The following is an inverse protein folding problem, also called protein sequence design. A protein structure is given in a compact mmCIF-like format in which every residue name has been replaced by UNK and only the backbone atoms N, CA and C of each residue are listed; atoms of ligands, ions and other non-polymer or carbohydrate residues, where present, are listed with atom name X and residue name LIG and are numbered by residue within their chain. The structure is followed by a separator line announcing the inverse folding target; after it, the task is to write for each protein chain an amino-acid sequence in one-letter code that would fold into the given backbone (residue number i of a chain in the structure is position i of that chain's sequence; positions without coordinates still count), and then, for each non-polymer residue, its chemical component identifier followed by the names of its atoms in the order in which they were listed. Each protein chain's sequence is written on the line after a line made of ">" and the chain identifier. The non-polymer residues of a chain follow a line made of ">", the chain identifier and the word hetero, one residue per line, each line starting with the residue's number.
data_IF_450696881465
#
_entry.id   IF_450696881465
#
_cell.length_a   1.000
_cell.length_b   1.000
_cell.length_c   1.000
_cell.angle_alpha   90.00
_cell.angle_beta   90.00
_cell.angle_gamma   90.00
#
_symmetry.space_group_name_H-M   'P 1'
#
loop_
_entity.id
_entity.type
_entity.pdbx_description
1 polymer ?
#
# COMPACT_ATOMS: atom_id res chain seq x y z
N UNK A 1 -5.66 -7.05 0.13
CA UNK A 1 -7.42 -7.14 0.59
C UNK A 1 -7.41 -6.76 1.89
N UNK A 2 -8.47 -6.04 2.31
CA UNK A 2 -8.37 -6.15 3.72
C UNK A 2 -9.53 -6.81 4.32
N UNK A 3 -8.96 -7.04 5.72
CA UNK A 3 -9.59 -8.20 6.23
C UNK A 3 -10.28 -7.35 7.76
N UNK A 4 -9.98 -6.01 7.82
CA UNK A 4 -10.32 -5.43 8.93
C UNK A 4 -10.40 -4.04 8.73
N UNK A 5 -11.17 -2.96 9.60
CA UNK A 5 -11.30 -1.55 9.33
C UNK A 5 -12.74 -1.60 9.84
N UNK A 6 -12.02 -0.79 11.16
CA UNK A 6 -13.11 -0.06 12.37
C UNK A 6 -13.44 1.55 11.54
N UNK A 7 -13.42 1.96 10.76
CA UNK A 7 -12.97 3.24 10.39
C UNK A 7 -14.06 3.32 9.62
N UNK A 8 -14.72 4.45 9.69
CA UNK A 8 -16.01 4.99 8.73
C UNK A 8 -15.43 5.35 7.07
N UNK A 9 -14.58 5.97 7.06
CA UNK A 9 -13.69 6.22 5.74
C UNK A 9 -11.95 5.76 6.21
N UNK A 10 -11.41 5.59 5.02
CA UNK A 10 -9.71 5.34 4.99
C UNK A 10 -10.00 5.88 3.66
N UNK A 11 -8.84 6.83 3.80
CA UNK A 11 -8.10 7.15 2.11
C UNK A 11 -6.82 6.37 2.46
N UNK A 12 -6.64 5.92 1.15
CA UNK A 12 -5.18 5.11 0.33
C UNK A 12 -4.88 5.47 -0.77
N UNK A 13 -3.12 5.89 -0.28
CA UNK A 13 -2.52 6.30 -1.92
C UNK A 13 -1.94 5.41 -2.47
N UNK A 14 -2.15 5.15 -3.65
CA UNK A 14 -1.39 3.92 -4.25
C UNK A 14 -0.07 4.68 -5.46
N UNK A 15 1.19 4.27 -4.67
CA UNK A 15 2.22 4.82 -6.00
C UNK A 15 3.00 3.83 -6.30
N UNK A 16 3.67 3.56 -7.56
CA UNK A 16 4.13 2.81 -8.53
C UNK A 16 5.90 3.47 -8.18
N UNK A 17 6.82 2.95 -8.14
CA UNK A 17 8.03 3.13 -7.72
C UNK A 17 8.79 2.27 -8.82
N UNK A 18 10.11 2.90 -9.55
CA UNK A 18 10.89 2.26 -10.13
C UNK A 18 12.02 1.65 -8.64
N UNK A 19 12.72 0.75 -9.21
CA UNK A 19 13.75 -0.08 -8.38
C UNK A 19 14.73 0.31 -8.82
N UNK A 20 15.98 0.67 -7.86
CA UNK A 20 17.18 0.85 -7.97
C UNK A 20 17.95 0.06 -6.61
N UNK A 21 18.83 -0.86 -6.77
CA UNK A 21 19.07 -1.10 -6.23
C UNK A 21 18.39 -2.60 -5.14
N UNK A 22 17.20 -2.86 -5.38
CA UNK A 22 15.78 -3.34 -4.79
C UNK A 22 15.06 -2.77 -4.00
N UNK A 23 15.55 -1.36 -4.04
CA UNK A 23 14.66 -0.25 -2.89
C UNK A 23 13.65 0.81 -4.37
N UNK A 24 12.35 1.14 -3.64
CA UNK A 24 11.58 2.06 -4.62
C UNK A 24 12.65 3.29 -4.13
N UNK A 25 12.67 3.80 -5.42
CA UNK A 25 14.06 5.39 -5.79
C UNK A 25 12.46 6.62 -6.35
N UNK A 26 12.22 6.75 -7.56
CA UNK A 26 11.92 7.43 -8.36
C UNK A 26 10.57 6.81 -8.40
N UNK A 27 9.04 7.80 -8.22
CA UNK A 27 8.13 7.61 -8.88
C UNK A 27 7.88 7.72 -9.98
N UNK A 28 6.76 6.41 -10.28
CA UNK A 28 6.85 6.22 -11.88
C UNK A 28 5.03 6.92 -12.43
N UNK A 29 4.54 7.19 -11.62
CA UNK A 29 2.71 7.63 -11.99
C UNK A 29 3.28 9.65 -11.68
N UNK A 30 2.59 10.24 -12.49
CA UNK A 30 2.79 11.58 -13.16
C UNK A 30 2.23 12.17 -11.40
N UNK A 31 0.98 11.20 -11.27
CA UNK A 31 -0.03 11.80 -10.09
C UNK A 31 -0.36 10.23 -9.30
N UNK A 32 0.01 10.55 -8.08
CA UNK A 32 -0.96 9.45 -6.87
C UNK A 32 -2.49 9.43 -7.32
N UNK A 33 -2.69 8.11 -7.25
CA UNK A 33 -3.64 7.29 -7.38
C UNK A 33 -4.33 7.35 -5.69
N UNK A 34 -5.43 7.53 -5.28
CA UNK A 34 -6.25 8.02 -4.22
C UNK A 34 -7.59 7.10 -4.47
N UNK A 35 -7.44 6.13 -3.15
CA UNK A 35 -8.73 5.29 -3.43
C UNK A 35 -9.61 5.73 -2.19
N UNK A 36 -10.45 6.04 -1.67
CA UNK A 36 -11.23 5.94 -0.49
C UNK A 36 -11.88 4.63 -0.42
N UNK A 37 -12.22 4.38 0.90
CA UNK A 37 -13.02 3.27 1.05
C UNK A 37 -13.93 3.90 1.96
N UNK A 38 -15.17 3.41 1.69
CA UNK A 38 -16.48 3.90 2.38
C UNK A 38 -16.96 2.77 3.46
N UNK A 39 -17.30 3.23 4.77
CA UNK A 39 -17.37 2.04 5.32
C UNK A 39 -16.78 0.63 6.26
N UNK A 40 -17.09 0.51 7.28
CA UNK A 40 -16.66 -0.77 8.29
C UNK A 40 -16.53 -1.90 7.85
N UNK A 41 -15.57 -2.88 8.37
CA UNK A 41 -15.37 -4.37 8.08
C UNK A 41 -14.30 -4.69 6.26
N UNK A 42 -14.46 -6.49 6.24
CA UNK A 42 -13.59 -6.66 5.43
C UNK A 42 -14.06 -6.58 3.99
N UNK A 43 -12.96 -6.03 3.17
CA UNK A 43 -13.67 -6.03 1.34
C UNK A 43 -12.34 -6.43 0.55
N UNK A 44 -12.86 -6.45 -0.25
CA UNK A 44 -11.99 -6.55 -1.77
C UNK A 44 -11.51 -5.32 -1.84
N UNK A 45 -10.90 -4.58 -2.22
CA UNK A 45 -10.15 -3.14 -3.04
C UNK A 45 -9.50 -3.68 -4.31
N UNK A 46 -10.61 -3.26 -5.22
CA UNK A 46 -9.70 -3.28 -6.94
C UNK A 46 -9.25 -2.09 -7.18
N UNK A 47 -7.99 -1.71 -7.46
CA UNK A 47 -7.89 -0.26 -8.09
C UNK A 47 -6.85 -0.66 -9.79
N UNK A 48 -7.79 -0.51 -10.62
CA UNK A 48 -7.27 -0.16 -11.96
C UNK A 48 -6.16 0.92 -12.23
N UNK A 49 -4.86 -0.02 -12.73
CA UNK A 49 -3.82 0.97 -13.12
C UNK A 49 -3.56 1.36 -15.01
N UNK A 50 -4.62 0.82 -15.84
CA UNK A 50 -5.03 0.63 -17.31
C UNK A 50 -4.59 2.24 -17.96
N UNK A 51 -5.42 2.89 -17.10
CA UNK A 51 -5.90 4.35 -17.44
C UNK A 51 -4.62 5.43 -16.95
N UNK A 52 -3.36 5.11 -16.59
CA UNK A 52 -2.11 5.79 -16.35
C UNK A 52 -1.34 5.57 -17.14
N UNK A 53 -1.42 4.58 -18.01
CA UNK A 53 -0.52 4.94 -19.04
C UNK A 53 1.08 4.56 -18.57
N UNK A 54 1.52 3.75 -17.90
CA UNK A 54 2.12 3.37 -16.76
C UNK A 54 3.40 2.60 -18.41
N UNK A 55 4.58 3.25 -18.91
CA UNK A 55 5.65 2.96 -19.53
C UNK A 55 6.62 2.19 -18.00
N UNK A 56 6.68 1.16 -18.31
CA UNK A 56 8.14 0.47 -17.06
C UNK A 56 9.11 0.17 -18.41
N UNK A 57 10.38 0.67 -18.46
CA UNK A 57 11.64 0.36 -19.15
C UNK A 57 11.91 -0.71 -18.00
N UNK A 58 11.89 -1.06 -16.77
CA UNK A 58 12.83 -1.60 -16.09
C UNK A 58 11.74 -3.32 -16.00
N UNK A 59 12.48 -4.12 -15.63
CA UNK A 59 12.02 -5.44 -15.30
C UNK A 59 11.44 -6.14 -13.66
N UNK A 60 11.52 -4.39 -13.15
CA UNK A 60 11.10 -4.68 -11.61
C UNK A 60 10.53 -2.85 -10.74
N UNK A 61 9.17 -3.36 -10.67
CA UNK A 61 8.63 -1.98 -10.08
C UNK A 61 8.33 -2.51 -8.25
N UNK A 62 8.09 -1.48 -7.44
CA UNK A 62 7.54 -1.51 -6.49
C UNK A 62 6.68 -0.67 -6.41
N UNK A 63 5.13 -1.38 -6.05
CA UNK A 63 4.01 -1.32 -6.33
C UNK A 63 3.61 -0.45 -4.44
N UNK A 64 3.05 0.22 -4.03
CA UNK A 64 2.78 0.76 -2.48
C UNK A 64 1.57 1.38 -2.37
N UNK A 65 1.41 0.84 -1.12
CA UNK A 65 -0.19 1.10 -0.68
C UNK A 65 0.29 1.54 1.14
N UNK A 66 -0.29 3.47 0.66
CA UNK A 66 -0.01 3.92 1.97
C UNK A 66 -1.43 4.92 2.31
N UNK A 67 -1.63 4.75 3.84
CA UNK A 67 -2.48 5.08 4.77
C UNK A 67 -2.48 6.61 4.91
N UNK A 68 -3.46 7.24 4.16
CA UNK A 68 -3.10 8.53 4.12
C UNK A 68 -3.99 9.55 5.26
N UNK A 69 -5.08 9.02 5.44
CA UNK A 69 -5.98 9.46 6.38
C UNK A 69 -7.20 8.58 6.78
N UNK A 70 -7.94 9.00 7.58
CA UNK A 70 -9.16 8.02 8.29
C UNK A 70 -10.05 9.05 8.82
N UNK A 71 -11.51 8.49 9.04
CA UNK A 71 -12.64 9.15 9.96
C UNK A 71 -11.81 9.28 10.95
N UNK A 72 -12.52 9.95 11.79
CA UNK A 72 -12.22 10.77 13.61
C UNK A 72 -12.55 9.21 14.24
N UNK A 73 -13.83 8.29 13.99
CA UNK A 73 -14.05 7.19 14.67
C UNK A 73 -13.19 5.72 13.65
N UNK A 74 -12.78 5.02 14.92
CA UNK A 74 -12.10 3.54 14.20
C UNK A 74 -10.91 3.64 15.55
N UNK A 75 -9.76 3.02 15.29
CA UNK A 75 -9.03 2.66 15.57
C UNK A 75 -7.60 1.08 14.80
N UNK A 76 -8.80 0.69 14.30
CA UNK A 76 -7.78 -0.17 13.52
C UNK A 76 -7.76 -0.53 11.92
N UNK A 77 -7.14 -0.56 11.22
CA UNK A 77 -6.94 -0.81 10.04
C UNK A 77 -5.79 -2.21 9.58
N UNK A 78 -6.09 -3.23 9.14
CA UNK A 78 -5.26 -4.53 8.50
C UNK A 78 -5.51 -4.77 7.29
N UNK A 79 -4.34 -4.77 6.80
CA UNK A 79 -4.17 -4.99 5.28
C UNK A 79 -3.14 -6.30 4.90
N UNK A 80 -4.14 -7.72 4.84
CA UNK A 80 -3.20 -8.83 4.59
C UNK A 80 -2.69 -8.76 3.60
N UNK A 81 -1.35 -8.77 3.27
CA UNK A 81 -0.55 -9.12 2.08
C UNK A 81 -0.77 -10.82 1.95
N UNK A 82 -1.68 -11.34 1.61
CA UNK A 82 -2.00 -12.69 1.16
C UNK A 82 -1.67 -13.01 -0.38
N UNK A 83 0.08 -13.92 -0.11
CA UNK A 83 0.32 -14.46 -1.20
C UNK A 83 0.86 -16.14 -1.25
N UNK A 84 0.89 -16.65 -2.39
CA UNK A 84 2.27 -17.22 -2.14
C UNK A 84 3.30 -16.41 -2.97
N UNK A 85 4.26 -15.51 -2.47
CA UNK A 85 5.18 -14.35 -2.57
C UNK A 85 5.85 -15.03 -3.16
N UNK A 86 6.40 -15.18 -4.06
CA UNK A 86 7.50 -14.96 -4.95
C UNK A 86 8.78 -13.78 -4.87
N UNK A 87 7.77 -12.82 -4.81
CA UNK A 87 8.12 -11.13 -4.81
C UNK A 87 8.77 -10.62 -3.41
N UNK A 88 9.29 -9.53 -3.46
CA UNK A 88 10.04 -9.26 -2.43
C UNK A 88 8.77 -8.17 -1.49
N UNK A 89 8.80 -8.12 -0.42
CA UNK A 89 8.36 -6.73 0.62
C UNK A 89 8.84 -5.54 1.08
N UNK A 90 8.39 -4.60 0.56
CA UNK A 90 8.90 -3.58 1.38
C UNK A 90 7.97 -2.59 2.40
N UNK A 91 8.57 -2.26 3.37
CA UNK A 91 8.03 -1.29 4.51
C UNK A 91 8.60 -0.11 4.47
N UNK A 92 7.92 0.80 4.81
CA UNK A 92 8.44 1.82 5.08
C UNK A 92 7.16 2.64 5.94
N UNK A 93 7.32 2.99 7.48
CA UNK A 93 6.63 3.54 8.68
C UNK A 93 5.79 5.17 8.43
N UNK A 94 7.11 5.86 7.89
CA UNK A 94 6.45 7.04 7.44
C UNK A 94 7.53 7.89 6.39
N UNK A 95 7.31 8.58 5.88
CA UNK A 95 8.09 9.25 4.75
C UNK A 95 9.71 9.68 4.70
N UNK A 96 9.91 9.71 6.34
CA UNK A 96 11.17 10.46 6.11
C UNK A 96 11.87 8.76 6.74
N UNK A 97 11.39 7.54 6.72
CA UNK A 97 11.64 6.43 7.61
C UNK A 97 12.75 5.71 6.37
N UNK A 98 13.53 4.63 6.28
CA UNK A 98 13.96 3.36 5.61
C UNK A 98 13.55 2.84 5.19
N UNK A 99 12.99 2.27 3.75
CA UNK A 99 12.70 1.04 3.53
C UNK A 99 13.65 0.06 4.06
N UNK A 100 12.42 -0.82 4.78
CA UNK A 100 12.56 -2.45 5.35
C UNK A 100 12.27 -3.38 4.21
N UNK A 101 13.04 -4.09 3.57
CA UNK A 101 13.18 -5.27 2.89
C UNK A 101 12.71 -6.43 3.82
N UNK A 102 11.80 -7.52 3.66
CA UNK A 102 11.64 -8.80 3.70
C UNK A 102 11.43 -9.84 2.26
N UNK A 103 12.24 -10.51 1.98
CA UNK A 103 12.35 -11.82 1.13
C UNK A 103 10.96 -12.42 0.95
N UNK A 104 10.70 -12.87 0.43
CA UNK A 104 9.47 -14.10 0.42
C UNK A 104 8.54 -14.11 1.78
N UNK A 105 8.19 -13.96 1.94
CA UNK A 105 7.13 -13.73 3.47
C UNK A 105 5.72 -13.53 3.00
N UNK A 106 4.75 -14.79 3.84
CA UNK A 106 3.29 -14.02 4.05
C UNK A 106 3.25 -12.86 5.10
N UNK A 107 2.79 -12.01 5.68
CA UNK A 107 2.49 -10.78 6.14
C UNK A 107 1.32 -9.98 6.56
N UNK A 108 0.51 -10.20 7.61
CA UNK A 108 -0.35 -8.96 8.20
C UNK A 108 -0.14 -7.65 8.23
N UNK A 109 -0.04 -6.63 7.40
CA UNK A 109 -0.03 -5.06 8.42
C UNK A 109 -0.87 -5.18 9.33
N UNK A 110 -0.97 -4.75 9.94
CA UNK A 110 -1.68 -4.21 11.27
C UNK A 110 -1.41 -2.60 11.70
N UNK A 111 -2.21 -1.81 11.72
CA UNK A 111 -2.21 -0.70 11.73
C UNK A 111 -3.19 -0.32 12.92
N UNK A 112 -2.72 0.01 14.28
CA UNK A 112 -3.42 0.48 15.31
C UNK A 112 -3.05 1.96 15.47
N UNK A 113 -4.27 2.51 15.74
CA UNK A 113 -3.93 4.34 16.23
C UNK A 113 -4.16 3.75 17.25
N UNK A 114 -3.51 4.30 18.48
CA UNK A 114 -3.76 5.08 19.92
C UNK A 114 -3.49 6.45 20.34
N UNK A 115 -4.87 6.64 21.10
CA UNK A 115 -4.39 8.12 21.69
C UNK A 115 -3.77 8.16 22.76
#
# INVERSE_FOLDING_TARGET
>A
MLSANDFDTVQLRINVYQLRNGEPSAPLLQQPIYKQIVGKGARRVQVNLRDTNLFVDDNAVAVTVEWVSHSRHGKQLALPLLMPAFATHLYRYGAANHWKRFPSMSTTMELRVRY
#
